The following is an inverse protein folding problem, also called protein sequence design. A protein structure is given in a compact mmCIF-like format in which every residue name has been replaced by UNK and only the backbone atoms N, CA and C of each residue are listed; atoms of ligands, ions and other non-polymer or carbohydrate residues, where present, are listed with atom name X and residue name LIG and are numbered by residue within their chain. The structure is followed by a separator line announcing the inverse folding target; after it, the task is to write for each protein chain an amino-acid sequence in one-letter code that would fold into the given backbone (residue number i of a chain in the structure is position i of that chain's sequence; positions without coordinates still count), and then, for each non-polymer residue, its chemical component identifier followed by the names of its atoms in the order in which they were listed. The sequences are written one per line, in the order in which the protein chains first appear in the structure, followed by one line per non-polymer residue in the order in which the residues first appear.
data_IF_402253089609
#
_entry.id   IF_402253089609
#
_cell.length_a   1.000
_cell.length_b   1.000
_cell.length_c   1.000
_cell.angle_alpha   90.00
_cell.angle_beta   90.00
_cell.angle_gamma   90.00
#
_symmetry.space_group_name_H-M   'P 1'
#
loop_
_entity.id
_entity.type
_entity.pdbx_description
1 polymer ?
#
# COMPACT_ATOMS: atom_id res chain seq x y z
N UNK A 1 6.94 -7.80 -1.60
CA UNK A 1 7.19 -6.92 -2.66
C UNK A 1 6.79 -5.84 -2.19
N UNK A 2 8.38 -4.70 -1.21
CA UNK A 2 7.71 -3.56 -0.65
C UNK A 2 7.84 -2.58 -1.71
N UNK A 3 7.13 -1.24 -1.19
CA UNK A 3 7.20 -0.06 -2.25
C UNK A 3 8.65 0.27 -1.62
N UNK A 4 8.88 1.32 -2.97
CA UNK A 4 10.26 1.82 -3.08
C UNK A 4 9.80 3.25 -2.30
N UNK A 5 10.84 3.74 -1.37
CA UNK A 5 10.85 5.17 -0.64
C UNK A 5 12.13 5.60 -1.12
N UNK A 6 12.93 5.11 -2.04
CA UNK A 6 13.89 5.84 -3.09
C UNK A 6 14.74 6.17 -1.98
N UNK A 7 14.93 8.07 -1.96
CA UNK A 7 16.01 8.88 -1.14
C UNK A 7 15.54 8.52 0.36
N UNK A 8 14.58 8.33 0.65
CA UNK A 8 14.06 8.27 1.76
C UNK A 8 14.42 7.39 2.58
N UNK A 9 14.57 6.17 1.68
CA UNK A 9 14.68 4.55 2.30
C UNK A 9 15.79 4.36 3.13
N UNK A 10 15.56 3.86 4.55
CA UNK A 10 16.21 3.80 5.65
C UNK A 10 16.62 5.16 6.45
N UNK A 11 15.74 6.18 5.90
CA UNK A 11 15.62 7.27 7.13
C UNK A 11 14.30 7.28 7.58
N UNK A 12 14.23 7.91 9.10
CA UNK A 12 13.70 8.14 9.84
C UNK A 12 12.91 9.53 9.25
N UNK A 13 11.54 9.83 9.75
CA UNK A 13 10.54 11.54 9.38
C UNK A 13 11.52 12.02 9.56
N UNK A 14 12.42 12.44 10.79
CA UNK A 14 13.22 13.08 11.59
C UNK A 14 13.86 13.75 10.27
N UNK A 15 14.92 12.85 10.13
CA UNK A 15 15.90 12.91 9.07
C UNK A 15 15.30 12.97 7.38
N UNK A 16 14.03 12.84 7.14
CA UNK A 16 13.54 13.54 6.15
C UNK A 16 13.42 14.61 6.09
N UNK A 17 12.79 15.62 7.26
CA UNK A 17 12.54 16.97 7.29
C UNK A 17 13.84 17.71 7.69
N UNK A 18 15.00 17.25 7.95
CA UNK A 18 15.89 17.78 8.08
C UNK A 18 16.66 17.46 6.47
N UNK A 19 16.94 16.32 5.52
CA UNK A 19 17.49 16.49 4.66
C UNK A 19 16.50 17.08 3.51
N UNK A 20 14.98 17.10 3.58
CA UNK A 20 14.38 17.63 2.59
C UNK A 20 13.08 18.29 2.77
N UNK A 21 13.50 19.78 3.69
CA UNK A 21 12.06 20.44 4.33
C UNK A 21 10.63 20.47 3.47
N UNK A 22 9.94 20.17 4.57
CA UNK A 22 8.64 20.40 3.26
C UNK A 22 8.20 19.64 2.52
N UNK A 23 8.87 18.30 2.61
CA UNK A 23 8.82 16.94 1.12
C UNK A 23 7.68 16.00 1.94
N UNK A 24 7.48 15.87 3.14
CA UNK A 24 6.41 14.96 3.83
C UNK A 24 5.40 15.73 4.16
N UNK A 25 5.38 17.21 3.67
CA UNK A 25 4.01 18.28 3.67
C UNK A 25 3.65 18.23 2.75
N UNK A 26 4.66 18.12 1.60
CA UNK A 26 4.26 18.21 0.19
C UNK A 26 3.02 16.70 -0.44
N UNK A 27 4.08 15.64 0.47
CA UNK A 27 3.61 14.25 0.30
C UNK A 27 2.30 14.12 0.52
N UNK A 28 2.06 14.82 1.72
CA UNK A 28 0.80 14.10 2.44
C UNK A 28 -0.28 15.43 1.83
N UNK A 29 -0.29 16.14 0.99
CA UNK A 29 -0.76 16.98 0.49
C UNK A 29 -1.16 16.27 -1.30
N UNK A 30 -0.66 15.46 -1.75
CA UNK A 30 -1.02 14.36 -2.68
C UNK A 30 -0.77 13.25 -2.70
N UNK A 31 -0.96 12.15 -1.66
CA UNK A 31 0.21 11.19 -1.07
C UNK A 31 -0.20 9.83 -2.53
N UNK A 32 -1.15 10.33 -2.96
CA UNK A 32 -1.49 8.90 -4.09
C UNK A 32 -0.57 8.88 -5.06
N UNK A 33 -0.21 10.64 -5.67
CA UNK A 33 0.42 10.87 -6.76
C UNK A 33 2.43 11.12 -6.60
N UNK A 34 2.32 11.66 -4.99
CA UNK A 34 3.79 12.22 -4.65
C UNK A 34 4.43 10.99 -4.90
N UNK A 35 5.52 11.19 -5.63
CA UNK A 35 6.53 10.32 -6.08
C UNK A 35 8.04 10.49 -5.42
N UNK A 36 8.41 10.11 -4.26
CA UNK A 36 9.60 9.93 -3.75
C UNK A 36 10.95 10.30 -5.11
N UNK A 37 11.97 10.83 -4.86
CA UNK A 37 12.87 10.83 -5.62
C UNK A 37 13.76 9.26 -6.02
N UNK A 38 13.26 8.70 -6.93
CA UNK A 38 14.20 7.40 -6.79
C UNK A 38 13.26 6.16 -6.69
N UNK A 39 11.65 6.50 -5.95
CA UNK A 39 10.79 5.62 -5.17
C UNK A 39 9.54 5.45 -5.91
N UNK A 40 8.27 4.84 -5.43
CA UNK A 40 7.23 4.77 -6.06
C UNK A 40 6.10 6.22 -5.39
N UNK A 41 5.33 5.96 -6.43
CA UNK A 41 3.68 6.64 -5.95
C UNK A 41 2.54 5.75 -5.04
N UNK A 42 1.96 6.05 -4.46
CA UNK A 42 0.85 4.62 -4.35
C UNK A 42 0.01 4.52 -5.51
N UNK A 43 -0.36 5.15 -6.57
CA UNK A 43 -0.69 5.40 -7.90
C UNK A 43 0.16 3.96 -8.53
N UNK A 44 1.22 4.20 -8.55
CA UNK A 44 2.26 3.44 -9.40
C UNK A 44 2.03 1.98 -8.80
N UNK A 45 2.19 1.77 -7.35
CA UNK A 45 1.98 0.97 -6.38
C UNK A 45 0.69 -0.06 -6.59
N UNK A 46 -0.12 0.77 -6.95
CA UNK A 46 -1.58 0.25 -7.70
C UNK A 46 -2.13 0.05 -8.74
N UNK A 47 -0.75 0.43 -9.34
CA UNK A 47 -1.20 -0.18 -10.89
C UNK A 47 -0.17 -1.92 -10.75
N UNK A 48 1.12 -1.79 -10.07
CA UNK A 48 2.14 -3.41 -9.90
C UNK A 48 0.69 -4.28 -9.36
N UNK A 49 0.30 -3.79 -8.37
CA UNK A 49 -0.76 -4.47 -7.42
C UNK A 49 -1.96 -4.85 -8.35
N UNK A 50 -2.87 -4.21 -9.36
CA UNK A 50 -3.57 -4.86 -10.40
C UNK A 50 -2.48 -5.88 -11.10
N UNK A 51 -1.65 -5.08 -11.80
CA UNK A 51 -0.93 -6.50 -12.59
C UNK A 51 -0.57 -7.55 -11.60
N UNK A 52 0.12 -7.77 -10.64
CA UNK A 52 -0.12 -9.11 -9.75
C UNK A 52 -1.34 -9.66 -9.83
N UNK A 53 -2.61 -9.13 -9.13
CA UNK A 53 -3.89 -9.54 -8.96
C UNK A 53 -4.04 -10.71 -10.50
N UNK A 54 -3.82 -9.67 -11.53
CA UNK A 54 -3.98 -10.26 -12.83
C UNK A 54 -3.29 -11.56 -13.25
N UNK A 55 -2.31 -11.96 -12.65
CA UNK A 55 -1.13 -13.17 -12.75
C UNK A 55 -1.45 -14.20 -11.40
N UNK A 56 -2.44 -13.68 -10.91
CA UNK A 56 -2.99 -14.62 -9.71
C UNK A 56 -3.85 -15.95 -10.32
N UNK A 57 -3.54 -16.93 -10.55
CA UNK A 57 -4.57 -18.35 -11.49
C UNK A 57 -4.51 -19.04 -10.71
N UNK A 58 -4.17 -18.94 -9.27
CA UNK A 58 -4.19 -20.41 -8.39
C UNK A 58 -5.76 -20.37 -7.97
N UNK A 59 -6.18 -21.56 -7.12
CA UNK A 59 -7.72 -21.26 -6.82
C UNK A 59 -7.27 -21.03 -5.11
N UNK A 60 -6.46 -20.92 -4.52
CA UNK A 60 -6.04 -19.90 -3.54
C UNK A 60 -4.51 -19.25 -3.50
N UNK A 61 -4.31 -18.13 -2.96
CA UNK A 61 -3.22 -17.23 -3.28
C UNK A 61 -2.73 -17.09 -1.51
N UNK A 62 -1.95 -16.66 -0.97
CA UNK A 62 -1.50 -16.50 0.32
C UNK A 62 -0.21 -15.09 0.14
N UNK A 63 -0.96 -13.89 -0.09
CA UNK A 63 0.08 -12.62 -0.17
C UNK A 63 0.68 -12.23 1.24
N UNK A 64 1.63 -12.27 1.54
CA UNK A 64 2.11 -11.55 3.19
C UNK A 64 3.41 -10.21 2.26
N UNK A 65 2.24 -9.39 2.43
CA UNK A 65 2.93 -7.85 2.03
C UNK A 65 2.85 -7.02 3.66
N UNK A 66 3.49 -5.48 3.33
CA UNK A 66 3.27 -4.65 4.02
C UNK A 66 2.37 -3.72 3.62
N UNK A 67 2.04 -3.07 4.96
CA UNK A 67 0.99 -1.73 4.72
C UNK A 67 0.48 -1.24 3.33
N UNK A 68 1.30 -0.53 2.64
CA UNK A 68 1.25 0.27 1.88
C UNK A 68 0.49 -0.84 0.16
N UNK A 69 1.60 -1.96 -0.01
CA UNK A 69 1.38 -2.60 -0.74
C UNK A 69 -0.23 -4.02 -0.38
N UNK A 70 -0.51 -4.04 0.96
CA UNK A 70 -1.83 -4.45 1.39
C UNK A 70 -3.08 -3.58 1.00
N UNK A 71 -2.86 -2.30 1.27
CA UNK A 71 -3.86 -1.06 1.05
C UNK A 71 -3.82 -1.06 -0.15
N UNK A 72 -3.12 -1.15 -1.42
CA UNK A 72 -2.84 -1.05 -2.58
C UNK A 72 -3.58 -2.35 -3.31
N UNK A 73 -3.77 -3.42 -2.63
CA UNK A 73 -4.20 -4.67 -3.27
C UNK A 73 -5.29 -4.73 -2.96
N UNK A 74 -6.10 -4.51 -1.93
CA UNK A 74 -7.53 -4.14 -1.41
C UNK A 74 -8.11 -2.98 -2.17
N UNK A 75 -7.25 -1.99 -2.70
CA UNK A 75 -7.80 -0.53 -3.28
C UNK A 75 -8.75 -1.44 -4.93
N UNK A 76 -7.22 -2.49 -5.61
CA UNK A 76 -7.19 -2.94 -6.73
C UNK A 76 -8.25 -3.88 -6.89
N UNK A 77 -8.44 -4.47 -5.82
CA UNK A 77 -9.02 -5.68 -6.18
C UNK A 77 -10.58 -5.20 -5.99
N UNK A 78 -10.90 -4.72 -5.14
CA UNK A 78 -12.42 -3.70 -4.79
C UNK A 78 -12.99 -2.63 -5.62
N UNK A 79 -11.59 -2.47 -6.28
CA UNK A 79 -12.07 -1.44 -7.23
C UNK A 79 -12.45 0.15 -6.55
N UNK A 80 -11.67 0.34 -5.41
CA UNK A 80 -11.83 1.33 -4.51
C UNK A 80 -10.76 2.98 -5.13
N UNK A 81 -11.37 4.08 -5.03
CA UNK A 81 -10.96 5.25 -5.50
C UNK A 81 -9.57 5.31 -4.54
N UNK A 82 -8.70 6.15 -5.19
CA UNK A 82 -7.16 6.75 -4.41
C UNK A 82 -7.90 6.58 -2.40
N UNK A 83 -8.83 7.76 -2.49
CA UNK A 83 -9.02 8.01 -0.99
C UNK A 83 -9.37 6.80 -0.18
N UNK A 84 -10.30 6.02 -0.77
CA UNK A 84 -11.05 4.34 -0.06
C UNK A 84 -9.51 3.83 0.01
N UNK A 85 -8.62 3.99 -1.04
CA UNK A 85 -7.42 3.47 -0.72
C UNK A 85 -6.53 3.31 0.26
N UNK A 86 -5.99 4.69 0.05
CA UNK A 86 -5.31 4.98 1.51
C UNK A 86 -6.05 5.11 2.81
N UNK A 87 -7.38 5.57 3.45
CA UNK A 87 -7.93 4.89 4.29
C UNK A 87 -8.46 3.93 4.88
N UNK A 88 -7.59 2.47 4.08
CA UNK A 88 -7.69 1.22 4.19
C UNK A 88 -6.70 0.97 5.65
N UNK A 89 -7.14 0.17 5.88
CA UNK A 89 -6.62 -0.37 7.71
C UNK A 89 -5.62 -0.99 7.11
N UNK A 90 -4.11 -1.57 7.98
CA UNK A 90 -3.34 -2.57 7.83
C UNK A 90 -2.52 -2.89 9.47
N UNK A 91 -3.58 -3.36 10.46
CA UNK A 91 -3.20 -3.61 11.62
C UNK A 91 -2.55 -4.86 10.79
N UNK A 92 -1.78 -5.10 12.14
CA UNK A 92 -0.44 -6.03 12.12
C UNK A 92 -0.69 -7.72 12.84
N UNK A 93 -2.04 -7.53 12.90
CA UNK A 93 -2.33 -9.06 13.68
C UNK A 93 -3.86 -9.24 12.58
N UNK A 94 -4.44 -8.71 11.23
CA UNK A 94 -5.18 -9.38 11.31
C UNK A 94 -4.96 -9.87 9.60
N UNK A 95 -5.79 -10.59 9.08
CA UNK A 95 -6.11 -10.91 7.57
C UNK A 95 -7.05 -9.82 6.63
N UNK A 96 -6.84 -10.56 5.27
CA UNK A 96 -7.67 -9.86 4.14
C UNK A 96 -8.21 -10.89 3.39
N UNK A 97 -9.02 -11.28 3.39
CA UNK A 97 -10.17 -11.75 2.26
C UNK A 97 -10.58 -11.25 0.81
N UNK A 98 -10.02 -11.47 0.05
CA UNK A 98 -10.38 -11.23 -1.13
C UNK A 98 -11.36 -12.55 -2.14
N UNK A 99 -12.54 -11.60 -2.16
CA UNK A 99 -13.39 -12.76 -2.94
C UNK A 99 -14.48 -12.05 -3.42
N UNK A 100 -14.83 -12.39 -4.65
CA UNK A 100 -16.00 -11.97 -5.67
C UNK A 100 -15.89 -10.62 -5.56
N UNK A 101 -15.09 -10.01 -5.42
CA UNK A 101 -14.54 -8.76 -6.27
C UNK A 101 -14.61 -7.37 -4.70
N UNK A 102 -15.18 -8.48 -3.40
CA UNK A 102 -15.13 -7.81 -1.94
C UNK A 102 -13.97 -8.50 -1.35
N UNK A 103 -13.53 -7.41 -0.41
CA UNK A 103 -13.15 -7.09 0.59
C UNK A 103 -13.21 -7.62 2.10
N UNK A 104 -12.77 -8.61 2.50
CA UNK A 104 -13.17 -8.79 4.19
C UNK A 104 -12.17 -8.68 5.18
N UNK A 105 -12.01 -7.82 6.45
CA UNK A 105 -11.49 -8.10 7.33
C UNK A 105 -11.69 -9.47 8.35
N UNK A 106 -10.77 -10.00 8.73
CA UNK A 106 -10.43 -11.31 9.59
C UNK A 106 -9.40 -11.14 10.46
N UNK A 107 -10.13 -11.66 11.95
CA UNK A 107 -9.64 -11.77 12.91
C UNK A 107 -8.83 -13.10 13.20
N UNK A 108 -7.54 -12.83 13.98
CA UNK A 108 -6.85 -14.86 14.08
C UNK A 108 -7.39 -14.87 15.73
N UNK A 109 -8.30 -15.60 15.73
CA UNK A 109 -8.70 -16.01 16.88
C UNK A 109 -7.72 -16.39 17.93
N UNK A 110 -7.65 -16.19 19.04
CA UNK A 110 -6.65 -16.20 20.22
C UNK A 110 -5.49 -15.64 20.46
N UNK A 111 -5.67 -14.41 19.95
CA UNK A 111 -4.59 -13.00 20.26
C UNK A 111 -5.76 -12.24 20.69
#
# INVERSE_FOLDING_TARGET
MEHRLGAWQGLTYAEIDDRFPGARQAREADKWRHVIDGGESYALASERARRWLAGCTAPLIVAVTHEMMSRSLQGAYGALSPEETLARSHPQDRLFRLHDGTVTEMVIAGR
#
